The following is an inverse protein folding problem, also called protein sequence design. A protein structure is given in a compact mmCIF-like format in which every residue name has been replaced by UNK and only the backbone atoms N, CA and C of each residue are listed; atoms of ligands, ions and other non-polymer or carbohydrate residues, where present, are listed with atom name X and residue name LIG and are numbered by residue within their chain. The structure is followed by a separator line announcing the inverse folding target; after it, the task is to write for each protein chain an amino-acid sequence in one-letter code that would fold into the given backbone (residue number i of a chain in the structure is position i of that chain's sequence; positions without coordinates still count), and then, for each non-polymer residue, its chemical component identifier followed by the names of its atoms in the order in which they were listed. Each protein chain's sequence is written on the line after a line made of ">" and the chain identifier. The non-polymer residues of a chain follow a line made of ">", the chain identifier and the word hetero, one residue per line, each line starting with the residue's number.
data_IF_799369633915
#
_entry.id   IF_799369633915
#
_cell.length_a   1.000
_cell.length_b   1.000
_cell.length_c   1.000
_cell.angle_alpha   90.00
_cell.angle_beta   90.00
_cell.angle_gamma   90.00
#
_symmetry.space_group_name_H-M   'P 1'
#
loop_
_entity.id
_entity.type
_entity.pdbx_description
1 polymer ?
#
# COMPACT_ATOMS: atom_id res chain seq x y z
N UNK A 1 -2.53 -9.61 -36.50
CA UNK A 1 -1.53 -10.63 -35.57
C UNK A 1 -3.01 -10.83 -34.51
N UNK A 2 -3.37 -12.03 -33.87
CA UNK A 2 -4.18 -11.93 -32.84
C UNK A 2 -3.45 -11.36 -31.43
N UNK A 3 -3.72 -10.29 -30.26
CA UNK A 3 -2.92 -9.93 -29.35
C UNK A 3 -3.43 -11.00 -27.99
N UNK A 4 -2.02 -11.83 -27.52
CA UNK A 4 -2.47 -12.37 -26.51
C UNK A 4 -2.87 -11.93 -25.45
N UNK A 5 -3.65 -12.49 -24.79
CA UNK A 5 -3.99 -11.91 -23.10
C UNK A 5 -2.46 -11.68 -22.56
N UNK A 6 -3.05 -10.38 -21.74
CA UNK A 6 -2.06 -9.29 -21.07
C UNK A 6 -2.60 -8.53 -20.38
N UNK A 7 -1.73 -8.03 -19.41
CA UNK A 7 -1.60 -6.40 -18.99
C UNK A 7 -0.53 -5.72 -19.44
N UNK A 8 -1.14 -4.50 -19.90
CA UNK A 8 0.02 -3.24 -20.11
C UNK A 8 0.90 -3.24 -19.39
N UNK A 9 1.99 -2.79 -20.40
CA UNK A 9 3.18 -2.39 -20.02
C UNK A 9 3.98 -3.70 -19.30
N UNK A 10 3.18 -5.19 -18.58
CA UNK A 10 3.67 -5.57 -17.74
C UNK A 10 4.51 -6.91 -18.92
N UNK A 11 5.66 -6.51 -19.56
CA UNK A 11 6.17 -7.49 -20.34
C UNK A 11 7.17 -8.79 -19.97
N UNK A 12 8.39 -8.21 -18.59
CA UNK A 12 8.91 -8.89 -18.15
C UNK A 12 8.37 -9.06 -17.11
N UNK A 13 7.63 -10.16 -16.67
CA UNK A 13 7.13 -10.76 -15.35
C UNK A 13 7.15 -11.95 -14.84
N UNK A 14 7.63 -12.40 -13.69
CA UNK A 14 6.96 -13.72 -13.13
C UNK A 14 5.59 -14.63 -13.35
N UNK A 15 4.85 -13.59 -13.87
CA UNK A 15 3.21 -14.19 -14.10
C UNK A 15 3.25 -14.33 -15.77
N UNK A 16 2.44 -15.48 -15.35
CA UNK A 16 2.26 -15.94 -17.53
C UNK A 16 0.19 -15.67 -17.43
N UNK A 17 0.42 -14.32 -18.12
CA UNK A 17 -1.34 -13.45 -18.09
C UNK A 17 -1.95 -14.60 -19.52
N UNK A 18 -1.03 -15.69 -20.47
CA UNK A 18 -1.88 -16.31 -21.07
C UNK A 18 -2.42 -17.51 -20.52
N UNK A 19 -2.43 -17.70 -19.06
CA UNK A 19 -3.13 -18.95 -18.37
C UNK A 19 -4.13 -18.34 -17.68
N UNK A 20 -5.21 -19.34 -17.86
CA UNK A 20 -6.33 -18.44 -16.50
C UNK A 20 -6.08 -18.11 -15.11
N UNK A 21 -5.39 -18.71 -14.49
CA UNK A 21 -4.88 -19.10 -13.26
C UNK A 21 -4.32 -17.66 -12.32
N UNK A 22 -3.82 -16.66 -13.77
CA UNK A 22 -2.92 -15.65 -13.61
C UNK A 22 -4.13 -14.53 -13.16
N UNK A 23 -5.19 -14.93 -14.03
CA UNK A 23 -6.49 -13.79 -13.99
C UNK A 23 -7.24 -14.08 -12.98
N UNK A 24 -6.98 -15.11 -12.07
CA UNK A 24 -7.36 -15.46 -10.55
C UNK A 24 -7.38 -14.41 -9.46
N UNK A 25 -8.48 -14.07 -8.79
CA UNK A 25 -8.72 -13.03 -7.73
C UNK A 25 -7.19 -12.69 -7.34
N UNK A 26 -6.46 -13.55 -6.97
CA UNK A 26 -5.37 -12.91 -5.98
C UNK A 26 -3.99 -12.65 -7.04
N UNK A 27 -3.89 -12.66 -7.84
CA UNK A 27 -2.86 -12.38 -8.93
C UNK A 27 -2.92 -11.18 -10.14
N UNK A 28 -4.09 -11.57 -10.35
CA UNK A 28 -5.28 -9.97 -11.20
C UNK A 28 -5.41 -8.82 -10.28
N UNK A 29 -5.59 -8.69 -8.94
CA UNK A 29 -5.43 -7.71 -7.87
C UNK A 29 -4.65 -6.92 -7.30
N UNK A 30 -3.33 -7.88 -8.05
CA UNK A 30 -2.14 -7.32 -7.45
C UNK A 30 -1.54 -6.78 -8.66
N UNK A 31 -1.74 -7.76 -9.75
CA UNK A 31 -1.15 -7.27 -11.44
C UNK A 31 -1.68 -6.04 -11.97
N UNK A 32 -3.30 -6.06 -12.14
CA UNK A 32 -3.62 -4.82 -12.23
C UNK A 32 -2.78 -3.51 -11.79
N UNK A 33 -2.91 -3.60 -10.39
CA UNK A 33 -2.31 -1.64 -10.00
C UNK A 33 -1.06 -1.81 -10.60
N UNK A 34 -0.08 -2.47 -11.22
CA UNK A 34 0.67 -2.03 -11.72
C UNK A 34 1.05 -2.15 -13.49
N UNK A 35 0.38 -2.82 -13.93
CA UNK A 35 -0.06 -2.29 -15.48
C UNK A 35 -1.07 -1.10 -15.61
N UNK A 36 -2.35 -0.91 -14.40
CA UNK A 36 -2.42 0.91 -14.29
C UNK A 36 -1.50 2.04 -13.94
N UNK A 37 -0.66 1.55 -13.20
CA UNK A 37 0.48 2.56 -13.33
C UNK A 37 1.97 2.46 -14.93
N UNK A 38 1.68 1.77 -15.28
CA UNK A 38 2.06 1.72 -16.99
C UNK A 38 1.66 2.40 -17.60
N UNK A 39 -0.04 2.44 -18.02
CA UNK A 39 -0.86 2.64 -18.71
C UNK A 39 -0.32 4.20 -18.32
N UNK A 40 -0.89 4.89 -17.14
CA UNK A 40 -0.43 6.33 -16.77
C UNK A 40 0.64 6.71 -17.37
N UNK A 41 1.65 5.89 -17.46
CA UNK A 41 3.33 6.61 -17.48
C UNK A 41 3.13 6.83 -19.01
N UNK A 42 2.35 6.02 -19.80
CA UNK A 42 2.93 5.71 -21.57
C UNK A 42 1.69 7.46 -21.98
N UNK A 43 0.91 7.59 -20.53
CA UNK A 43 -0.17 9.17 -21.19
C UNK A 43 0.62 10.48 -20.46
N UNK A 44 2.02 10.24 -19.92
CA UNK A 44 2.74 11.31 -19.04
C UNK A 44 2.10 11.56 -18.30
N UNK A 45 1.21 10.65 -17.36
CA UNK A 45 -0.20 11.03 -16.47
C UNK A 45 0.96 10.88 -15.47
N UNK A 46 1.07 11.69 -14.42
CA UNK A 46 1.31 11.48 -12.76
C UNK A 46 -0.02 10.90 -12.10
N UNK A 47 0.96 10.11 -10.56
CA UNK A 47 -0.03 9.45 -9.95
C UNK A 47 0.00 10.69 -8.78
N UNK A 48 -1.26 10.14 -8.05
CA UNK A 48 -1.66 11.53 -6.73
C UNK A 48 -0.65 10.78 -5.82
N UNK A 49 0.48 12.09 -4.94
CA UNK A 49 1.95 10.84 -3.99
C UNK A 49 1.34 11.84 -2.62
N UNK A 50 0.93 10.74 -1.67
CA UNK A 50 0.24 11.13 -0.90
C UNK A 50 1.56 10.81 0.34
N UNK A 51 2.14 12.41 0.79
CA UNK A 51 3.37 11.96 1.53
C UNK A 51 3.32 13.27 2.53
N UNK A 52 4.69 13.42 2.71
CA UNK A 52 5.08 13.84 4.30
C UNK A 52 6.09 15.51 3.33
N UNK A 53 5.51 16.68 2.92
CA UNK A 53 6.16 18.23 2.75
C UNK A 53 6.20 19.08 3.51
N UNK A 54 7.01 19.62 4.42
CA UNK A 54 7.36 20.73 5.10
C UNK A 54 7.00 20.91 6.46
N UNK A 55 6.88 19.64 6.50
CA UNK A 55 6.63 18.36 8.14
C UNK A 55 5.29 18.55 8.27
N UNK A 56 4.36 18.50 7.07
CA UNK A 56 3.09 18.14 7.37
C UNK A 56 2.45 17.51 6.39
N UNK A 57 1.13 16.33 6.51
CA UNK A 57 0.94 15.59 5.46
C UNK A 57 0.25 16.73 4.21
N UNK A 58 0.77 16.19 3.01
CA UNK A 58 -0.09 16.59 1.58
C UNK A 58 -0.20 15.54 0.72
N UNK A 59 -0.91 16.33 -0.14
CA UNK A 59 -1.33 15.85 -1.59
C UNK A 59 -0.22 16.59 -2.72
N UNK A 60 0.60 15.64 -3.29
CA UNK A 60 1.83 15.78 -4.48
C UNK A 60 1.34 15.31 -5.33
N UNK A 61 2.41 15.07 -6.58
CA UNK A 61 2.35 14.41 -7.47
C UNK A 61 3.63 13.61 -7.49
N UNK A 62 3.74 12.22 -8.29
CA UNK A 62 4.65 11.47 -8.61
C UNK A 62 4.67 10.81 -9.75
N UNK A 63 5.73 10.67 -10.84
CA UNK A 63 6.05 10.08 -11.72
C UNK A 63 5.98 8.61 -11.57
N UNK A 64 5.84 8.26 -12.38
CA UNK A 64 5.34 6.07 -12.56
C UNK A 64 7.36 5.98 -12.34
N UNK A 65 7.78 6.57 -12.83
CA UNK A 65 9.20 6.00 -13.44
C UNK A 65 10.26 6.25 -11.83
N UNK A 66 9.94 7.26 -11.31
CA UNK A 66 9.91 7.75 -9.50
C UNK A 66 9.42 6.40 -8.72
N UNK A 67 8.45 6.01 -8.78
CA UNK A 67 7.51 4.61 -7.96
C UNK A 67 8.29 3.84 -8.44
N UNK A 68 8.78 3.00 -9.78
CA UNK A 68 9.44 2.12 -9.83
C UNK A 68 10.96 2.16 -9.65
N UNK A 69 11.57 3.30 -9.74
CA UNK A 69 12.90 3.55 -9.99
C UNK A 69 13.45 3.45 -11.36
N UNK A 70 12.73 3.08 -12.44
CA UNK A 70 12.85 2.71 -13.26
C UNK A 70 12.12 3.08 -14.06
N UNK A 71 12.19 3.54 -15.59
CA UNK A 71 10.84 3.45 -16.41
C UNK A 71 9.91 2.00 -16.78
N UNK A 72 8.85 2.25 -16.84
CA UNK A 72 7.88 1.36 -17.13
C UNK A 72 8.40 0.09 -18.57
N UNK A 73 8.89 1.07 -19.35
CA UNK A 73 9.08 0.46 -20.76
C UNK A 73 10.39 0.47 -21.37
N UNK A 74 11.37 0.58 -20.17
CA UNK A 74 12.83 -0.14 -20.02
C UNK A 74 13.12 -1.29 -20.07
N UNK A 75 13.77 -1.81 -21.26
CA UNK A 75 14.01 -3.58 -21.40
C UNK A 75 14.73 -4.06 -19.91
N UNK A 76 15.39 -3.25 -18.98
CA UNK A 76 15.51 -4.32 -17.98
C UNK A 76 14.53 -3.89 -16.90
N UNK A 77 13.29 -3.19 -17.01
CA UNK A 77 11.70 -3.39 -15.94
C UNK A 77 11.77 -4.80 -15.95
N UNK A 78 12.01 -5.11 -14.79
CA UNK A 78 11.45 -6.61 -14.35
C UNK A 78 9.83 -6.37 -13.32
N UNK A 79 8.83 -6.84 -13.24
CA UNK A 79 7.65 -6.86 -12.30
C UNK A 79 7.34 -8.60 -11.28
N UNK A 80 8.80 -8.81 -10.60
CA UNK A 80 8.39 -9.62 -9.55
C UNK A 80 7.45 -9.06 -8.54
N UNK A 81 5.95 -10.33 -8.99
CA UNK A 81 4.67 -10.32 -7.90
C UNK A 81 5.35 -11.67 -6.93
N UNK A 82 5.25 -11.15 -5.65
CA UNK A 82 5.07 -11.60 -4.81
C UNK A 82 6.58 -12.54 -4.49
N UNK A 83 7.31 -11.00 -4.03
CA UNK A 83 8.62 -11.60 -4.24
C UNK A 83 9.04 -10.70 -2.75
N UNK A 84 10.42 -10.94 -2.72
CA UNK A 84 10.73 -10.12 -1.25
C UNK A 84 11.78 -9.03 -2.21
N UNK A 85 11.67 -8.00 -1.42
CA UNK A 85 12.85 -6.67 -1.92
C UNK A 85 14.25 -7.39 -0.53
N UNK A 86 15.02 -7.73 -1.03
CA UNK A 86 15.42 -8.56 -0.61
C UNK A 86 16.99 -7.69 -0.06
N UNK A 87 16.83 -6.14 -0.16
CA UNK A 87 17.54 -4.86 0.89
C UNK A 87 17.43 -4.99 2.05
N UNK A 88 15.74 -5.29 2.08
CA UNK A 88 15.79 -5.32 3.41
C UNK A 88 15.74 -6.24 4.46
N UNK A 89 16.24 -7.30 3.83
CA UNK A 89 16.60 -8.93 4.63
C UNK A 89 17.14 -9.07 6.12
N UNK A 90 18.18 -8.04 5.62
CA UNK A 90 19.21 -7.20 6.99
C UNK A 90 18.55 -6.79 8.31
N UNK A 91 17.59 -6.05 8.13
CA UNK A 91 16.61 -5.68 9.57
C UNK A 91 15.91 -6.83 9.99
N UNK A 92 15.72 -7.73 9.53
CA UNK A 92 14.88 -8.89 9.93
C UNK A 92 15.42 -10.54 10.22
N UNK A 93 15.31 -10.56 11.18
CA UNK A 93 15.64 -12.28 11.77
C UNK A 93 14.84 -13.27 11.32
N UNK A 94 15.53 -14.39 10.56
CA UNK A 94 14.27 -14.75 10.06
C UNK A 94 14.54 -14.59 8.60
N UNK A 95 13.49 -15.21 8.14
CA UNK A 95 12.76 -14.67 6.66
C UNK A 95 11.91 -13.38 6.16
N UNK A 96 12.41 -12.48 5.43
CA UNK A 96 11.89 -11.41 5.29
C UNK A 96 10.25 -11.83 4.45
N UNK A 97 9.29 -11.73 4.68
CA UNK A 97 8.15 -11.61 4.04
C UNK A 97 7.95 -11.04 2.74
N UNK A 98 7.31 -11.78 1.76
CA UNK A 98 7.00 -11.48 0.42
C UNK A 98 5.80 -10.44 0.40
N UNK A 99 6.26 -9.05 -0.39
CA UNK A 99 5.35 -7.93 -0.86
C UNK A 99 4.94 -8.49 -2.20
N UNK A 100 4.03 -7.86 -2.38
CA UNK A 100 2.77 -7.58 -3.67
C UNK A 100 3.36 -7.40 -4.72
N UNK A 101 4.59 -6.48 -5.10
CA UNK A 101 5.32 -5.93 -5.96
C UNK A 101 6.50 -5.94 -5.25
N UNK A 102 7.32 -6.15 -6.50
CA UNK A 102 9.47 -5.98 -6.14
C UNK A 102 9.47 -5.34 -8.14
N UNK A 103 9.92 -4.12 -7.78
CA UNK A 103 10.39 -4.24 -9.30
C UNK A 103 12.06 -4.12 -9.30
N UNK A 104 12.66 -4.88 -10.13
CA UNK A 104 13.53 -5.76 -10.25
C UNK A 104 14.42 -5.21 -11.99
N UNK A 105 15.85 -4.82 -11.84
CA UNK A 105 16.77 -4.55 -12.47
C UNK A 105 16.64 -6.40 -13.44
N UNK A 106 16.30 -6.48 -14.35
CA UNK A 106 16.01 -8.07 -15.04
C UNK A 106 17.28 -8.43 -15.50
N UNK A 107 18.40 -7.90 -15.60
CA UNK A 107 19.68 -8.02 -16.15
C UNK A 107 20.55 -8.63 -14.91
N UNK A 108 20.22 -7.76 -13.79
CA UNK A 108 20.93 -8.65 -12.30
C UNK A 108 20.28 -8.90 -11.33
N UNK A 109 18.95 -8.83 -11.11
CA UNK A 109 18.09 -8.82 -10.19
C UNK A 109 18.11 -8.10 -8.81
N UNK A 110 18.76 -6.53 -9.73
CA UNK A 110 18.45 -5.79 -8.21
C UNK A 110 17.09 -5.22 -8.17
N UNK A 111 17.01 -5.16 -6.67
CA UNK A 111 15.39 -4.68 -6.39
C UNK A 111 15.87 -3.16 -6.05
N UNK A 112 14.73 -2.92 -6.91
CA UNK A 112 14.84 -0.78 -7.07
C UNK A 112 13.58 -0.18 -6.11
N UNK A 113 12.51 -1.34 -6.17
CA UNK A 113 11.18 -0.61 -5.40
C UNK A 113 10.33 -1.79 -4.51
N UNK A 114 10.30 -1.77 -3.54
CA UNK A 114 9.11 -2.83 -2.77
C UNK A 114 7.66 -2.44 -2.28
N UNK A 115 7.04 -2.75 -3.07
CA UNK A 115 5.49 -1.91 -3.21
C UNK A 115 4.58 -2.70 -2.90
N UNK A 116 3.53 -2.32 -1.77
CA UNK A 116 2.34 -2.50 -1.58
C UNK A 116 1.18 -2.60 -2.39
N UNK A 117 0.46 -3.02 -2.65
CA UNK A 117 -1.03 -3.08 -3.92
C UNK A 117 -2.26 -3.00 -2.63
N UNK A 118 -3.31 -2.04 -3.09
CA UNK A 118 -4.21 -2.21 -2.37
C UNK A 118 -5.50 -1.24 -3.30
N UNK A 119 -5.98 -2.11 -3.96
CA UNK A 119 -6.96 -2.30 -4.82
C UNK A 119 -8.14 -2.03 -4.20
N UNK A 120 -8.89 -0.56 -3.96
CA UNK A 120 -9.68 -0.09 -3.36
C UNK A 120 -11.16 0.54 -4.05
N UNK A 121 -12.32 0.14 -3.36
CA UNK A 121 -13.38 0.57 -4.34
C UNK A 121 -13.72 2.19 -3.94
N UNK A 122 -14.38 3.26 -4.38
CA UNK A 122 -14.54 4.37 -4.21
C UNK A 122 -16.65 4.38 -4.95
N UNK A 123 -17.41 5.11 -4.08
CA UNK A 123 -17.58 5.19 -2.39
C UNK A 123 -17.03 3.37 -1.74
N UNK A 124 -16.45 3.55 -0.06
CA UNK A 124 -16.92 2.84 0.49
C UNK A 124 -18.34 2.25 0.88
N UNK A 125 -18.13 1.46 2.19
CA UNK A 125 -20.18 1.61 2.40
C UNK A 125 -20.02 2.69 3.54
N UNK A 126 -19.00 3.77 4.38
CA UNK A 126 -19.14 4.43 4.91
C UNK A 126 -19.78 5.89 5.13
N UNK A 127 -19.29 6.02 3.13
CA UNK A 127 -19.24 7.13 2.59
C UNK A 127 -20.29 7.27 1.24
N UNK A 128 -20.88 5.99 0.69
CA UNK A 128 -21.51 5.79 -0.26
C UNK A 128 -22.90 6.68 0.09
N UNK A 129 -23.47 7.23 0.58
CA UNK A 129 -24.41 7.86 0.74
C UNK A 129 -24.54 9.18 1.26
N UNK A 130 -23.32 9.41 0.94
CA UNK A 130 -22.41 11.22 0.90
C UNK A 130 -22.48 11.80 -0.24
N UNK A 131 -22.30 12.98 -0.76
CA UNK A 131 -21.68 13.43 -1.73
C UNK A 131 -20.75 13.44 -2.03
N UNK A 132 -20.55 13.13 -3.21
CA UNK A 132 -19.27 12.38 -4.20
C UNK A 132 -17.38 13.01 -3.60
N UNK A 133 -17.42 14.31 -3.64
CA UNK A 133 -16.72 15.27 -2.64
C UNK A 133 -16.28 15.08 -1.32
N UNK A 134 -16.99 13.81 -0.50
CA UNK A 134 -16.54 13.04 0.37
C UNK A 134 -16.80 11.73 0.41
N UNK A 135 -16.69 10.76 -0.89
CA UNK A 135 -16.23 9.64 -0.99
C UNK A 135 -15.28 8.94 -0.55
N UNK A 136 -15.11 8.25 0.41
CA UNK A 136 -13.89 7.61 0.67
C UNK A 136 -13.55 6.10 0.47
N UNK A 137 -12.27 5.15 0.67
CA UNK A 137 -12.02 4.09 0.06
C UNK A 137 -11.23 3.05 1.40
N UNK A 138 -12.31 2.18 1.82
CA UNK A 138 -11.85 1.24 2.67
C UNK A 138 -10.23 0.62 2.46
N UNK A 139 -9.55 0.59 3.27
CA UNK A 139 -7.88 0.35 3.20
C UNK A 139 -8.01 -0.60 3.95
N UNK A 140 -7.03 -1.81 3.75
CA UNK A 140 -6.88 -3.04 5.17
C UNK A 140 -6.00 -3.59 4.64
N UNK A 141 -4.87 -3.06 6.13
CA UNK A 141 -3.77 -3.49 6.16
C UNK A 141 -3.00 -4.71 7.02
N UNK A 142 -2.03 -5.48 6.35
CA UNK A 142 -1.49 -7.23 6.60
C UNK A 142 -0.36 -6.79 7.45
N UNK A 143 -0.18 -7.60 8.56
CA UNK A 143 0.62 -7.42 9.03
C UNK A 143 2.37 -7.20 8.36
N UNK A 144 2.75 -8.04 7.07
CA UNK A 144 3.52 -8.06 6.26
C UNK A 144 3.77 -6.73 5.95
N UNK A 145 2.62 -5.58 5.75
CA UNK A 145 2.64 -4.20 5.18
C UNK A 145 3.64 -3.61 6.19
N UNK A 146 3.47 -3.97 7.41
CA UNK A 146 4.02 -3.06 8.41
C UNK A 146 5.43 -3.41 9.17
N UNK A 147 6.13 -4.63 8.71
CA UNK A 147 7.28 -4.93 8.27
C UNK A 147 8.09 -4.28 7.65
N UNK A 148 7.93 -4.58 5.97
CA UNK A 148 8.26 -3.51 5.17
C UNK A 148 7.96 -2.28 5.59
N UNK A 149 7.14 -1.50 5.70
CA UNK A 149 7.46 0.01 6.65
C UNK A 149 8.43 -0.04 7.17
N UNK A 150 8.35 -0.55 8.48
CA UNK A 150 9.40 -0.84 9.10
C UNK A 150 11.08 -1.00 8.57
N UNK A 151 11.26 -1.27 7.69
CA UNK A 151 12.52 -2.03 7.11
C UNK A 151 12.77 -0.47 6.11
N UNK A 152 11.33 -0.32 5.45
CA UNK A 152 11.49 0.97 4.60
C UNK A 152 12.16 2.53 5.37
N UNK A 153 11.54 2.63 6.48
CA UNK A 153 12.16 4.16 7.44
C UNK A 153 13.29 3.82 8.06
N UNK A 154 13.67 2.55 8.45
CA UNK A 154 15.25 2.25 8.90
C UNK A 154 15.80 2.47 8.14
N UNK A 155 16.06 2.11 6.55
CA UNK A 155 16.69 2.17 5.52
C UNK A 155 17.01 3.46 5.31
N UNK A 156 15.95 4.43 5.24
CA UNK A 156 16.00 5.32 4.98
C UNK A 156 16.27 6.45 5.71
N UNK A 157 16.06 6.19 7.15
CA UNK A 157 16.75 7.15 8.20
C UNK A 157 18.36 6.43 8.54
N UNK A 158 18.71 5.20 8.46
CA UNK A 158 20.33 4.82 8.83
C UNK A 158 20.18 5.39 10.58
N UNK A 159 21.92 6.20 10.43
CA UNK A 159 22.16 6.19 11.68
C UNK A 159 21.30 7.25 12.70
N UNK A 160 20.11 8.54 11.82
CA UNK A 160 19.05 9.38 12.43
C UNK A 160 18.23 8.58 13.22
N UNK A 161 18.10 7.17 12.93
CA UNK A 161 16.92 6.68 13.61
C UNK A 161 17.21 6.26 14.70
N UNK A 162 18.35 6.18 15.58
CA UNK A 162 18.88 5.88 17.02
C UNK A 162 18.20 6.93 17.97
N UNK A 163 18.66 8.30 17.42
CA UNK A 163 18.23 9.74 18.20
C UNK A 163 16.62 10.07 17.82
N UNK A 164 15.76 9.35 17.34
CA UNK A 164 13.86 9.43 17.23
C UNK A 164 13.42 8.77 18.08
N UNK A 165 14.30 7.70 18.34
CA UNK A 165 13.75 6.32 19.20
C UNK A 165 14.05 6.65 20.65
N UNK A 166 12.87 6.58 21.02
CA UNK A 166 13.04 6.89 22.53
C UNK A 166 13.16 6.02 23.50
N UNK A 167 13.83 5.79 24.36
CA UNK A 167 13.87 4.50 25.33
C UNK A 167 13.17 4.67 26.41
N UNK A 168 12.14 3.68 25.90
CA UNK A 168 11.03 3.34 26.47
C UNK A 168 11.37 2.60 27.28
N UNK A 169 11.36 2.10 29.02
CA UNK A 169 11.16 1.07 29.44
C UNK A 169 9.63 0.23 29.98
N UNK A 170 9.04 -0.66 29.12
CA UNK A 170 8.12 -1.22 29.33
C UNK A 170 8.53 -2.47 30.32
N UNK A 171 7.82 -2.70 31.40
CA UNK A 171 8.40 -4.04 32.47
C UNK A 171 7.80 -4.98 31.22
N UNK A 172 6.61 -4.94 30.72
CA UNK A 172 5.95 -6.41 29.99
C UNK A 172 5.59 -5.79 28.69
N UNK A 173 6.10 -6.16 27.60
CA UNK A 173 5.29 -6.14 26.38
C UNK A 173 3.77 -6.24 25.95
N UNK A 174 3.48 -7.64 26.70
CA UNK A 174 2.75 -8.79 26.28
C UNK A 174 1.17 -7.93 27.08
N UNK A 175 1.99 -7.66 28.08
CA UNK A 175 1.17 -7.15 28.82
C UNK A 175 0.12 -5.42 28.23
N UNK A 176 -1.35 -5.56 27.95
CA UNK A 176 -1.54 -4.29 27.35
C UNK A 176 -1.14 -3.45 28.97
N UNK A 177 -1.41 -3.53 30.06
CA UNK A 177 -1.65 -1.96 30.66
C UNK A 177 -0.47 -1.76 30.69
N UNK A 178 0.87 -2.35 30.83
CA UNK A 178 2.33 -1.17 30.89
C UNK A 178 2.22 -0.86 29.45
N UNK A 179 2.01 -1.25 28.35
CA UNK A 179 2.36 -0.71 27.03
C UNK A 179 1.16 0.80 27.18
N UNK A 180 0.37 0.56 27.58
CA UNK A 180 -0.89 2.07 27.58
C UNK A 180 -0.19 3.22 28.15
N UNK A 181 0.35 2.62 29.51
CA UNK A 181 1.33 4.09 30.13
C UNK A 181 2.17 4.52 29.78
N UNK A 182 2.54 4.07 28.13
CA UNK A 182 3.94 4.12 27.06
C UNK A 182 3.10 4.84 25.99
N UNK A 183 1.57 4.52 25.99
CA UNK A 183 1.10 4.70 24.10
C UNK A 183 1.30 6.25 23.46
N UNK A 184 1.57 7.30 24.33
CA UNK A 184 1.28 8.58 24.18
C UNK A 184 2.63 8.48 23.52
N UNK A 185 3.92 8.63 23.99
CA UNK A 185 5.28 8.65 23.58
C UNK A 185 5.64 7.63 22.86
N UNK A 186 4.94 6.43 22.06
CA UNK A 186 5.10 5.65 20.95
C UNK A 186 4.12 6.73 19.99
N UNK A 187 3.19 6.53 19.56
CA UNK A 187 2.42 7.13 18.85
C UNK A 187 3.11 8.67 18.43
N UNK A 188 3.82 9.42 19.40
CA UNK A 188 4.14 10.93 19.02
C UNK A 188 5.85 10.36 18.69
N UNK A 189 6.71 9.28 18.67
CA UNK A 189 7.76 9.20 18.34
C UNK A 189 7.68 8.49 16.98
N UNK A 190 6.63 7.74 16.94
CA UNK A 190 5.84 7.53 14.85
C UNK A 190 5.92 8.68 14.28
N UNK A 191 4.51 9.70 14.91
CA UNK A 191 4.80 10.75 14.20
C UNK A 191 5.80 11.45 14.24
N UNK A 192 7.31 11.93 14.84
CA UNK A 192 7.91 12.93 14.47
C UNK A 192 8.86 11.73 13.58
N UNK A 193 8.68 10.48 13.60
CA UNK A 193 9.64 9.61 12.42
C UNK A 193 9.39 9.88 11.34
N UNK A 194 7.72 9.95 11.02
CA UNK A 194 7.05 10.32 9.51
C UNK A 194 7.90 11.90 9.01
N UNK A 195 7.77 12.81 9.90
CA UNK A 195 8.24 14.16 9.67
C UNK A 195 9.70 14.40 9.60
N UNK A 196 10.31 13.83 9.82
CA UNK A 196 12.06 13.51 9.77
C UNK A 196 12.70 12.92 8.39
N UNK A 197 11.25 11.48 8.44
CA UNK A 197 11.58 10.89 6.91
C UNK A 197 11.40 11.62 5.41
N UNK A 198 11.12 12.75 5.96
CA UNK A 198 10.51 13.48 4.60
C UNK A 198 11.46 13.79 3.81
N UNK A 199 12.88 14.31 3.73
CA UNK A 199 13.28 14.18 2.53
C UNK A 199 14.38 12.87 2.04
N UNK A 200 14.09 11.85 2.88
CA UNK A 200 14.20 10.61 2.46
C UNK A 200 13.42 9.59 2.06
N UNK A 201 11.92 9.96 2.51
CA UNK A 201 10.74 8.86 2.09
C UNK A 201 10.58 8.82 0.62
N UNK A 202 9.69 7.06 0.32
CA UNK A 202 10.24 6.90 -0.62
C UNK A 202 8.50 6.16 -0.87
N UNK A 203 8.28 6.09 -1.82
CA UNK A 203 6.71 5.06 -2.45
C UNK A 203 6.88 3.64 -2.06
N UNK A 204 5.90 3.82 -1.23
CA UNK A 204 5.65 2.59 -0.60
C UNK A 204 4.39 1.59 -0.55
N UNK A 205 3.08 2.38 -0.95
CA UNK A 205 1.91 1.43 -1.24
C UNK A 205 1.20 2.33 -2.62
N UNK A 206 1.04 1.21 -3.47
CA UNK A 206 -0.07 1.51 -4.47
C UNK A 206 -1.63 1.33 -3.99
N UNK A 207 -2.01 2.44 -4.00
CA UNK A 207 -3.80 2.47 -3.63
C UNK A 207 -4.37 3.22 -5.12
N UNK A 208 -4.61 1.97 -5.93
CA UNK A 208 -5.41 2.12 -7.12
C UNK A 208 -6.94 2.41 -6.83
N UNK A 209 -7.73 3.06 -7.14
CA UNK A 209 -9.04 3.41 -7.05
C UNK A 209 -9.57 2.75 -7.99
N UNK A 210 -11.38 1.97 -7.94
CA UNK A 210 -12.18 1.90 -8.88
C UNK A 210 -13.24 2.52 -8.44
N UNK A 211 -13.67 3.69 -9.29
CA UNK A 211 -15.37 4.38 -8.80
C UNK A 211 -16.60 3.60 -9.42
N UNK A 212 -17.43 3.62 -8.67
CA UNK A 212 -18.65 3.55 -9.20
C UNK A 212 -19.66 4.49 -8.69
N UNK A 213 -20.86 4.12 -9.17
CA UNK A 213 -22.48 4.87 -9.74
C UNK A 213 -22.74 4.71 -8.16
N UNK A 214 -22.39 5.28 -6.89
CA UNK A 214 -22.79 4.94 -5.56
C UNK A 214 -22.24 3.52 -5.33
N UNK A 215 -23.40 2.52 -4.74
CA UNK A 215 -23.02 1.38 -4.14
C UNK A 215 -23.18 0.56 -5.53
N UNK A 216 -23.52 0.63 -6.70
CA UNK A 216 -23.97 -0.67 -7.53
C UNK A 216 -22.65 -0.91 -8.22
N UNK A 217 -22.60 -2.05 -8.53
CA UNK A 217 -22.03 -2.38 -9.30
C UNK A 217 -21.39 -2.26 -10.05
N UNK A 218 -21.48 -0.54 -10.82
CA UNK A 218 -21.74 0.00 -12.34
C UNK A 218 -20.61 0.98 -12.24
N UNK A 219 -19.23 1.06 -12.77
CA UNK A 219 -18.27 1.85 -12.82
C UNK A 219 -19.04 3.30 -13.29
N UNK A 220 -18.38 4.57 -12.79
CA UNK A 220 -18.41 5.49 -13.07
C UNK A 220 -17.47 5.58 -14.33
N UNK A 221 -17.97 7.03 -15.25
CA UNK A 221 -17.12 7.19 -16.38
C UNK A 221 -15.79 7.50 -16.23
N UNK A 222 -15.11 8.57 -15.02
CA UNK A 222 -14.01 8.58 -14.81
C UNK A 222 -13.78 7.63 -13.74
N UNK A 223 -13.09 6.49 -13.68
CA UNK A 223 -13.13 5.35 -12.73
C UNK A 223 -11.82 4.87 -12.17
N UNK A 224 -10.84 5.31 -12.72
CA UNK A 224 -9.80 4.74 -12.03
C UNK A 224 -8.19 5.89 -12.16
N UNK A 225 -7.93 5.62 -11.25
CA UNK A 225 -6.62 6.80 -10.80
C UNK A 225 -5.90 5.64 -9.60
N UNK A 226 -4.49 6.10 -9.77
CA UNK A 226 -3.47 5.54 -9.03
C UNK A 226 -3.22 6.97 -7.82
N UNK A 227 -3.41 6.10 -5.94
CA UNK A 227 -2.77 7.31 -4.91
C UNK A 227 -1.77 6.27 -5.10
N UNK A 228 -0.10 7.01 -4.53
CA UNK A 228 0.36 6.32 -3.94
C UNK A 228 0.65 6.83 -2.95
N UNK A 229 0.92 5.86 -1.81
CA UNK A 229 1.67 6.36 -0.11
C UNK A 229 2.80 6.43 -0.22
N UNK A 230 3.47 7.59 0.26
CA UNK A 230 5.41 7.11 0.71
C UNK A 230 5.08 6.82 2.16
N UNK A 231 6.30 5.97 2.37
CA UNK A 231 6.26 5.23 3.94
C UNK A 231 6.49 6.11 4.76
N UNK A 232 6.61 7.83 4.49
CA UNK A 232 7.09 8.79 5.58
C UNK A 232 4.98 8.98 5.61
N UNK A 233 4.42 9.71 4.53
CA UNK A 233 2.72 9.33 4.85
C UNK A 233 2.28 8.28 5.54
N UNK A 234 2.32 7.42 4.83
CA UNK A 234 1.83 5.79 5.70
C UNK A 234 2.13 6.22 7.04
N UNK A 235 3.51 6.29 7.41
CA UNK A 235 3.62 5.99 9.00
C UNK A 235 2.92 7.27 9.69
N UNK A 236 2.84 8.69 9.31
CA UNK A 236 1.92 8.92 10.05
C UNK A 236 0.53 9.23 9.74
N UNK A 237 -0.11 8.60 8.56
CA UNK A 237 -1.82 8.19 8.91
C UNK A 237 -1.46 7.21 9.79
N UNK A 238 -0.69 5.63 10.20
CA UNK A 238 -0.58 4.81 11.44
C UNK A 238 -0.84 5.97 12.86
N UNK A 239 0.38 6.98 12.49
CA UNK A 239 0.03 7.94 14.22
C UNK A 239 -0.72 8.69 14.58
N UNK A 240 -1.81 9.04 13.43
CA UNK A 240 -3.14 9.52 13.31
C UNK A 240 -4.41 8.68 13.74
N UNK A 241 -4.37 7.05 13.22
CA UNK A 241 -5.22 6.56 13.48
C UNK A 241 -5.32 5.98 15.05
N UNK A 242 -4.19 5.51 15.05
CA UNK A 242 -3.90 5.30 16.84
C UNK A 242 -4.09 6.14 17.85
N UNK A 243 -4.78 5.76 18.48
CA UNK A 243 -5.40 6.62 19.98
C UNK A 243 -4.34 6.72 20.82
N UNK A 244 -3.84 7.68 21.33
CA UNK A 244 -2.36 7.68 21.78
C UNK A 244 -3.47 7.86 23.52
N UNK A 245 -4.33 7.27 23.70
CA UNK A 245 -4.85 7.46 25.27
C UNK A 245 -4.82 6.36 26.21
N UNK A 246 -3.88 6.65 26.90
CA UNK A 246 -3.27 5.89 28.20
C UNK A 246 -4.39 5.64 29.12
N UNK A 247 -5.47 6.38 29.12
CA UNK A 247 -6.72 5.79 29.90
C UNK A 247 -7.95 4.85 28.85
N UNK A 248 -7.26 4.10 27.85
CA UNK A 248 -7.92 3.83 26.56
C UNK A 248 -8.57 2.11 27.50
N UNK A 249 -9.68 1.73 27.45
CA UNK A 249 -9.97 0.28 28.21
C UNK A 249 -9.43 -0.97 27.81
N UNK A 250 -8.52 -1.10 26.44
CA UNK A 250 -7.85 -1.42 25.54
C UNK A 250 -7.12 -1.41 24.40
N UNK A 251 -6.29 -1.94 23.81
CA UNK A 251 -5.30 -2.12 22.60
C UNK A 251 -6.35 -2.25 21.45
N UNK A 252 -6.66 -0.90 20.54
CA UNK A 252 -7.21 -1.41 19.16
C UNK A 252 -6.37 -2.18 18.09
N UNK A 253 -6.37 -2.76 17.30
CA UNK A 253 -5.94 -2.92 16.36
C UNK A 253 -4.54 -1.76 15.34
N UNK A 254 -5.47 -0.47 15.45
CA UNK A 254 -4.89 0.54 15.02
C UNK A 254 -3.69 0.62 15.91
N UNK A 255 -3.93 1.22 17.55
CA UNK A 255 -2.99 1.19 18.01
C UNK A 255 -2.09 0.18 18.42
N UNK A 256 -2.51 -1.02 18.30
CA UNK A 256 -1.08 -1.92 18.50
C UNK A 256 -0.54 -1.82 16.99
N UNK A 257 -1.20 -1.64 16.10
CA UNK A 257 0.05 -1.16 14.41
C UNK A 257 0.78 -0.61 15.09
N UNK A 258 0.91 0.49 15.78
CA UNK A 258 1.78 1.65 16.31
C UNK A 258 2.80 1.01 16.83
N UNK A 259 2.26 0.52 18.24
CA UNK A 259 3.06 -0.81 18.78
C UNK A 259 4.16 -1.53 18.26
N UNK A 260 3.39 -2.21 16.96
CA UNK A 260 4.45 -2.93 16.45
C UNK A 260 5.71 -2.29 15.68
N UNK A 261 5.05 -1.37 14.71
CA UNK A 261 5.88 -0.43 14.16
C UNK A 261 7.27 -0.01 14.77
N UNK A 262 6.69 0.68 15.69
CA UNK A 262 7.63 0.91 17.62
C UNK A 262 8.87 0.07 17.89
N UNK A 263 8.41 -0.65 18.16
CA UNK A 263 9.06 -2.03 18.78
C UNK A 263 9.75 -2.92 17.53
N UNK A 264 9.82 -2.47 16.17
CA UNK A 264 9.79 -2.91 15.09
C UNK A 264 11.38 -1.98 15.39
N UNK A 265 11.14 -0.73 14.68
CA UNK A 265 12.47 0.17 14.46
C UNK A 265 13.19 0.15 15.78
N UNK A 266 12.57 0.07 17.04
CA UNK A 266 13.32 -0.21 18.52
C UNK A 266 13.80 -1.56 18.87
N UNK A 267 13.58 -2.32 17.76
CA UNK A 267 14.80 -3.85 18.17
C UNK A 267 16.00 -3.46 16.99
N UNK A 268 15.50 -2.65 15.73
CA UNK A 268 16.39 -2.31 14.49
C UNK A 268 17.68 -1.32 15.85
N UNK A 269 17.32 -0.55 16.51
CA UNK A 269 18.07 0.64 17.05
C UNK A 269 19.36 -0.34 17.90
N UNK A 270 18.34 -1.26 18.86
CA UNK A 270 19.39 -1.84 19.61
C UNK A 270 19.93 -2.79 19.30
N UNK A 271 19.90 -3.49 18.58
CA UNK A 271 20.49 -4.97 17.74
C UNK A 271 20.64 -5.40 16.76
N UNK A 272 20.25 -4.06 15.76
CA UNK A 272 20.30 -3.98 14.13
C UNK A 272 19.19 -5.16 13.31
N UNK A 273 18.08 -5.72 13.90
CA UNK A 273 17.44 -6.61 13.00
C UNK A 273 16.09 -6.78 14.30
N UNK A 274 15.05 -7.17 14.16
CA UNK A 274 14.09 -7.30 14.05
C UNK A 274 13.24 -8.84 14.08
N UNK A 275 12.84 -9.42 14.91
CA UNK A 275 11.48 -10.60 15.14
C UNK A 275 10.78 -10.38 14.92
N UNK A 276 9.94 -10.17 13.19
CA UNK A 276 8.45 -9.51 12.87
C UNK A 276 7.42 -10.74 13.74
N UNK A 277 7.92 -11.98 13.53
CA UNK A 277 6.48 -13.07 13.66
C UNK A 277 6.24 -12.67 15.55
N UNK A 278 7.56 -13.04 15.94
CA UNK A 278 7.72 -12.65 17.57
C UNK A 278 6.74 -11.51 18.05
N UNK A 279 6.99 -10.27 17.52
CA UNK A 279 6.23 -8.87 17.51
C UNK A 279 5.02 -9.47 17.42
N UNK A 280 4.40 -9.60 16.06
CA UNK A 280 3.06 -10.26 15.58
C UNK A 280 1.89 -11.11 16.48
N UNK A 281 2.75 -12.19 16.83
CA UNK A 281 2.07 -13.33 17.69
C UNK A 281 2.00 -12.76 19.22
N UNK A 282 3.13 -12.82 19.66
CA UNK A 282 3.11 -12.08 21.25
C UNK A 282 2.58 -10.75 21.67
N UNK A 283 2.31 -9.15 20.59
CA UNK A 283 2.20 -8.58 21.06
C UNK A 283 0.48 -8.13 20.19
N UNK A 284 -0.44 -9.02 20.50
CA UNK A 284 -1.68 -8.91 19.50
C UNK A 284 -2.64 -8.56 20.12
N UNK A 285 -2.36 -8.52 21.86
CA UNK A 285 -3.34 -7.91 22.91
C UNK A 285 -4.94 -8.18 23.01
N UNK A 286 -4.64 -9.17 22.23
CA UNK A 286 -6.37 -10.21 22.79
C UNK A 286 -7.29 -9.80 21.00
N UNK A 287 -6.42 -9.21 20.27
CA UNK A 287 -6.95 -8.81 18.84
C UNK A 287 -6.28 -9.92 17.87
N UNK A 288 -7.26 -10.45 17.02
CA UNK A 288 -6.64 -11.10 15.52
C UNK A 288 -5.68 -10.83 15.11
N UNK A 289 -4.35 -11.46 14.64
CA UNK A 289 -3.11 -10.70 13.70
C UNK A 289 -3.52 -11.31 12.32
N UNK A 290 -4.55 -11.25 11.88
CA UNK A 290 -5.10 -11.61 10.26
C UNK A 290 -4.65 -10.57 9.53
N UNK A 291 -4.81 -9.25 10.15
CA UNK A 291 -4.54 -8.19 9.98
C UNK A 291 -4.03 -7.21 10.79
N UNK A 292 -3.12 -6.14 10.31
CA UNK A 292 -2.68 -5.07 10.80
C UNK A 292 -3.78 -4.28 11.38
N UNK A 293 -4.48 -3.46 10.75
CA UNK A 293 -6.24 -3.00 10.95
C UNK A 293 -7.02 -2.94 9.51
N UNK A 294 -7.80 -2.30 9.56
CA UNK A 294 -8.73 -1.44 8.44
C UNK A 294 -9.11 -0.14 8.74
N UNK A 295 -8.90 0.57 8.11
CA UNK A 295 -9.49 2.44 7.70
C UNK A 295 -10.86 2.55 6.84
N UNK A 296 -11.53 2.75 7.37
CA UNK A 296 -12.87 2.97 6.68
C UNK A 296 -12.39 4.42 5.38
N UNK A 297 -13.15 4.95 4.53
CA UNK A 297 -13.70 6.02 3.78
C UNK A 297 -13.95 6.82 4.45
N UNK A 298 -14.60 7.05 5.90
CA UNK A 298 -14.73 8.59 6.05
C UNK A 298 -13.36 8.56 6.98
N UNK A 299 -12.57 7.97 6.94
CA UNK A 299 -11.25 8.62 7.50
C UNK A 299 -10.34 8.80 6.42
N UNK A 300 -10.51 8.10 5.59
CA UNK A 300 -9.21 7.83 4.44
C UNK A 300 -9.34 8.77 3.84
N UNK A 301 -10.77 8.77 3.32
CA UNK A 301 -10.85 10.38 2.46
C UNK A 301 -10.02 11.67 2.85
N UNK A 302 -10.29 12.10 4.15
CA UNK A 302 -8.97 13.23 4.68
C UNK A 302 -8.09 13.64 3.99
N UNK A 303 -7.05 12.09 3.95
CA UNK A 303 -6.01 11.97 3.03
C UNK A 303 -5.66 11.72 1.91
N UNK A 304 -7.21 11.45 0.82
CA UNK A 304 -7.25 11.15 -0.82
C UNK A 304 -7.81 12.38 -1.33
N UNK A 305 -8.63 13.35 -0.08
CA UNK A 305 -9.72 14.00 -0.45
C UNK A 305 -8.75 15.64 -1.97
N UNK A 306 -9.16 15.13 -2.98
CA UNK A 306 -8.51 15.93 -4.21
C UNK A 306 -9.55 15.94 -5.15
N UNK A 307 -9.50 16.38 -6.46
CA UNK A 307 -9.96 16.65 -7.57
C UNK A 307 -10.42 14.86 -8.24
N UNK A 308 -8.85 14.06 -8.25
CA UNK A 308 -9.30 13.31 -9.04
C UNK A 308 -9.68 12.10 -7.92
N UNK A 309 -10.04 12.20 -6.60
CA UNK A 309 -10.89 11.06 -6.07
C UNK A 309 -12.16 11.76 -6.55
N UNK A 310 -12.61 12.90 -6.69
CA UNK A 310 -14.07 13.46 -7.45
C UNK A 310 -13.92 12.69 -8.81
N UNK A 311 -13.03 13.10 -9.63
CA UNK A 311 -13.36 12.51 -11.18
C UNK A 311 -11.49 11.54 -11.32
N UNK A 312 -12.15 10.76 -11.38
CA UNK A 312 -10.50 9.46 -11.36
C UNK A 312 -10.26 10.00 -12.67
N UNK A 313 -8.27 10.11 -13.15
CA UNK A 313 -8.11 10.41 -14.08
C UNK A 313 -8.53 9.40 -15.52
N UNK A 314 -8.79 8.33 -15.44
CA UNK A 314 -8.95 7.32 -16.07
C UNK A 314 -10.42 6.88 -16.18
N UNK A 315 -10.56 6.64 -17.41
CA UNK A 315 -12.32 6.19 -18.12
C UNK A 315 -12.66 5.04 -17.82
N UNK A 316 -13.61 4.84 -18.04
CA UNK A 316 -13.78 3.62 -18.25
C UNK A 316 -13.89 2.72 -19.17
N UNK A 317 -13.89 3.66 -20.88
CA UNK A 317 -14.03 2.86 -21.99
C UNK A 317 -12.41 2.69 -21.84
N UNK A 318 -11.52 3.37 -21.40
CA UNK A 318 -9.69 3.15 -21.56
C UNK A 318 -9.53 1.71 -20.98
N UNK A 319 -10.07 0.77 -20.24
CA UNK A 319 -9.89 -0.18 -19.28
C UNK A 319 -9.45 -1.65 -20.85
N UNK A 320 -10.08 -1.37 -21.68
CA UNK A 320 -9.62 -1.94 -22.67
C UNK A 320 -8.11 -1.44 -23.77
N UNK A 321 -7.32 -0.86 -23.08
CA UNK A 321 -6.49 -0.43 -23.26
C UNK A 321 -5.09 -0.78 -22.22
N UNK A 322 -5.84 -1.54 -21.37
CA UNK A 322 -5.19 -1.98 -19.77
C UNK A 322 -5.25 -3.50 -20.16
N UNK A 323 -6.23 -4.03 -20.32
CA UNK A 323 -6.83 -5.35 -20.24
C UNK A 323 -6.40 -5.62 -21.50
N UNK A 324 -5.49 -6.06 -22.30
CA UNK A 324 -5.30 -6.47 -23.72
C UNK A 324 -5.53 -8.19 -24.19
N UNK A 325 -5.75 -8.35 -25.74
CA UNK A 325 -6.16 -9.44 -26.33
C UNK A 325 -6.91 -10.67 -25.22
N UNK A 326 -8.20 -10.12 -25.00
CA UNK A 326 -8.98 -11.09 -24.49
C UNK A 326 -8.80 -11.57 -23.36
N UNK A 327 -8.10 -10.97 -22.00
CA UNK A 327 -7.58 -11.51 -21.24
C UNK A 327 -8.78 -11.11 -20.35
N UNK A 328 -10.00 -10.30 -20.97
CA UNK A 328 -11.01 -9.73 -19.83
C UNK A 328 -11.90 -11.59 -19.82
N UNK A 329 -11.78 -12.19 -20.49
CA UNK A 329 -12.15 -13.47 -20.87
C UNK A 329 -11.82 -14.91 -19.63
N UNK A 330 -10.79 -14.47 -19.57
CA UNK A 330 -9.76 -15.38 -18.53
C UNK A 330 -10.29 -15.01 -16.99
N UNK A 331 -10.79 -13.79 -16.25
CA UNK A 331 -11.13 -13.67 -15.35
C UNK A 331 -12.42 -14.15 -14.33
N UNK A 332 -11.82 -14.98 -13.62
CA UNK A 332 -12.08 -15.41 -12.68
C UNK A 332 -12.77 -14.91 -11.25
N UNK A 333 -14.02 -14.14 -11.74
CA UNK A 333 -14.38 -13.50 -10.46
C UNK A 333 -15.33 -13.81 -8.89
N UNK A 334 -14.51 -13.12 -7.90
CA UNK A 334 -15.88 -13.50 -6.59
C UNK A 334 -16.50 -12.54 -6.51
N UNK A 335 -16.34 -11.13 -6.25
CA UNK A 335 -17.41 -10.07 -5.68
C UNK A 335 -16.84 -8.54 -5.62
N UNK A 336 -15.42 -8.28 -6.55
CA UNK A 336 -14.87 -6.92 -6.23
C UNK A 336 -14.64 -6.52 -7.53
N UNK A 337 -13.40 -5.74 -7.68
CA UNK A 337 -13.06 -4.96 -9.88
C UNK A 337 -13.24 -5.88 -10.76
N UNK A 338 -12.75 -7.09 -10.81
CA UNK A 338 -12.75 -8.80 -11.50
C UNK A 338 -13.96 -8.84 -11.67
N UNK A 339 -15.12 -8.57 -10.99
CA UNK A 339 -16.50 -8.92 -11.19
C UNK A 339 -17.05 -8.22 -11.90
N UNK A 340 -17.15 -6.76 -12.01
CA UNK A 340 -17.31 -5.75 -12.36
C UNK A 340 -16.72 -5.47 -13.93
N UNK A 341 -15.57 -6.24 -14.12
CA UNK A 341 -15.28 -5.91 -15.75
C UNK A 341 -16.17 -7.51 -16.06
N UNK A 342 -15.79 -8.60 -15.83
CA UNK A 342 -16.26 -9.45 -16.25
C UNK A 342 -17.88 -9.18 -16.74
N UNK A 343 -18.71 -8.25 -15.85
CA UNK A 343 -19.88 -8.55 -15.83
C UNK A 343 -20.44 -7.32 -16.74
N UNK A 344 -19.07 -6.58 -17.36
CA UNK A 344 -19.31 -5.82 -18.47
C UNK A 344 -18.79 -5.83 -19.64
N UNK A 345 -19.14 -7.19 -20.77
CA UNK A 345 -18.43 -7.41 -21.87
C UNK A 345 -18.15 -5.99 -22.75
N UNK A 346 -18.91 -4.97 -22.36
CA UNK A 346 -19.27 -3.87 -23.69
C UNK A 346 -18.49 -2.68 -23.50
N UNK A 347 -17.35 -3.26 -22.32
CA UNK A 347 -16.38 -2.16 -21.83
C UNK A 347 -15.18 -2.84 -23.23
N UNK A 348 -15.20 -3.81 -23.93
CA UNK A 348 -14.03 -4.04 -24.42
C UNK A 348 -14.91 -4.13 -26.23
N UNK A 349 -15.75 -3.87 -26.11
CA UNK A 349 -16.17 -3.81 -27.59
C UNK A 349 -15.43 -2.45 -28.57
#
# INVERSE_FOLDING_TARGET
>A
MNVEPGLFGLINTNRDFTRKETWGKNQFNSSFPAALCCYMASKNMLANYLSISKGIFKHDLISIDNVFGISFNDEDTFFAFESQHTPYQKHVLGTLPRTDLVIQRKSTGECLSGLEVKLTALPDNTTCNLDEGLYGCEIVVRPDTIVYLACSIASGLSSSLNDLIPEIAIQDWTEAKYVLENIVEIVNAIAKISVVLEDKQRPFLLQPIWKTIGKVSVLAENCLDMFIWSDAGFCNFISKIAKGDTKAPYITRQTRTAVWLFKMLSDIKNKGHFDHKVIIDSLSYNTKNDKAFASAGNITNKYMKCERLVKPAILKNEIKEIILGGGQNLLSPERRFDAIIFSSPRLFE
#
